data_IF_077467939125
#
_entry.id   IF_077467939125
#
_cell.length_a   1.000
_cell.length_b   1.000
_cell.length_c   1.000
_cell.angle_alpha   90.00
_cell.angle_beta   90.00
_cell.angle_gamma   90.00
#
_symmetry.space_group_name_H-M   'P 1'
#
loop_
_entity.id
_entity.type
_entity.pdbx_description
1 polymer ?
#
# COMPACT_ATOMS: atom_id res chain seq x y z
N UNK A 1 12.85 -14.75 -22.26
CA UNK A 1 13.29 -13.92 -21.15
C UNK A 1 12.19 -12.65 -20.43
N UNK A 2 10.98 -12.99 -21.20
CA UNK A 2 10.06 -11.87 -20.27
C UNK A 2 9.35 -12.73 -19.02
N UNK A 3 9.50 -13.84 -18.82
CA UNK A 3 9.33 -14.82 -17.60
C UNK A 3 9.94 -14.46 -16.42
N UNK A 4 11.32 -14.28 -16.66
CA UNK A 4 12.45 -14.29 -15.72
C UNK A 4 11.95 -12.59 -15.21
N UNK A 5 11.79 -11.67 -16.49
CA UNK A 5 11.31 -10.18 -15.43
C UNK A 5 9.97 -10.14 -14.84
N UNK A 6 9.27 -10.87 -15.20
CA UNK A 6 7.71 -10.94 -14.64
C UNK A 6 8.01 -11.75 -13.45
N UNK A 7 8.59 -13.01 -13.04
CA UNK A 7 9.28 -13.37 -12.00
C UNK A 7 9.66 -12.56 -10.78
N UNK A 8 10.78 -11.73 -11.57
CA UNK A 8 11.35 -11.04 -11.14
C UNK A 8 10.38 -9.36 -9.96
N UNK A 9 9.28 -8.89 -11.28
CA UNK A 9 8.91 -8.12 -10.89
C UNK A 9 7.80 -8.23 -9.54
N UNK A 10 7.15 -9.56 -9.68
CA UNK A 10 6.01 -10.53 -8.87
C UNK A 10 6.69 -10.67 -7.86
N UNK A 11 8.08 -10.71 -7.52
CA UNK A 11 8.85 -11.46 -6.34
C UNK A 11 9.05 -9.59 -5.37
N UNK A 12 9.13 -9.05 -6.23
CA UNK A 12 9.74 -7.59 -5.78
C UNK A 12 8.42 -6.54 -5.51
N UNK A 13 7.29 -7.01 -5.75
CA UNK A 13 5.72 -6.52 -5.35
C UNK A 13 5.10 -7.10 -4.74
N UNK A 14 5.40 -8.77 -4.26
CA UNK A 14 4.85 -9.48 -3.25
C UNK A 14 5.57 -8.77 -1.43
N UNK A 15 7.17 -8.37 -2.10
CA UNK A 15 7.35 -7.91 -1.02
C UNK A 15 7.12 -6.97 -0.35
N UNK A 16 7.07 -5.47 -1.20
CA UNK A 16 6.31 -4.64 -1.35
C UNK A 16 5.09 -4.28 -0.85
N UNK A 17 4.29 -5.38 -1.15
CA UNK A 17 3.18 -5.48 -0.31
C UNK A 17 2.94 -6.41 1.09
N UNK A 18 4.18 -7.16 1.33
CA UNK A 18 4.71 -7.68 2.60
C UNK A 18 4.82 -6.65 3.74
N UNK A 19 5.67 -5.35 3.07
CA UNK A 19 6.14 -4.21 4.23
C UNK A 19 4.59 -3.30 3.83
N UNK A 20 3.74 -3.13 3.21
CA UNK A 20 2.91 -2.92 3.29
C UNK A 20 1.58 -2.88 4.39
N UNK A 21 1.87 -4.01 4.01
CA UNK A 21 0.35 -4.99 5.63
C UNK A 21 1.21 -4.47 6.82
N UNK A 22 2.79 -4.95 6.88
CA UNK A 22 3.10 -4.97 7.86
C UNK A 22 3.19 -3.53 8.49
N UNK A 23 2.86 -2.62 7.99
CA UNK A 23 3.60 -1.06 8.49
C UNK A 23 1.98 -0.96 8.85
N UNK A 24 0.90 -0.86 7.58
CA UNK A 24 -0.53 -1.09 8.55
C UNK A 24 -1.13 -1.88 9.90
N UNK A 25 -0.18 -3.12 10.31
CA UNK A 25 -0.57 -3.29 11.78
C UNK A 25 0.65 -2.74 12.28
N UNK A 26 1.59 -2.40 12.15
CA UNK A 26 2.70 -1.89 13.49
C UNK A 26 2.82 -0.71 13.68
N UNK A 27 2.20 0.17 12.75
CA UNK A 27 2.40 1.67 13.21
C UNK A 27 0.60 1.75 14.14
N UNK A 28 -0.55 1.62 14.37
CA UNK A 28 -1.19 1.56 15.10
C UNK A 28 -1.15 1.25 16.44
N UNK A 29 -0.36 0.03 16.61
CA UNK A 29 0.37 -0.67 17.93
C UNK A 29 1.28 0.31 18.20
N UNK A 30 2.38 1.14 17.91
CA UNK A 30 2.78 1.94 18.04
C UNK A 30 1.96 3.55 18.51
N UNK A 31 0.99 3.97 17.74
CA UNK A 31 0.37 5.06 18.09
C UNK A 31 -0.72 4.83 19.48
N UNK A 32 -0.70 3.88 19.49
CA UNK A 32 -1.63 3.16 21.22
C UNK A 32 -0.27 3.65 22.09
N UNK A 33 0.69 2.60 21.94
CA UNK A 33 1.60 2.90 22.95
C UNK A 33 2.23 4.41 23.25
N UNK A 34 2.30 4.91 22.23
CA UNK A 34 2.68 6.13 22.51
C UNK A 34 1.81 7.50 23.34
N UNK A 35 0.20 7.33 23.10
CA UNK A 35 -0.53 7.95 23.74
C UNK A 35 -0.36 7.73 25.43
N UNK A 36 0.41 6.91 25.96
CA UNK A 36 0.16 6.46 27.24
C UNK A 36 1.61 6.74 27.64
N UNK A 37 2.85 7.15 26.93
CA UNK A 37 3.81 7.33 27.20
C UNK A 37 4.91 8.49 27.56
N UNK A 38 5.80 8.51 28.36
CA UNK A 38 6.49 9.37 28.91
C UNK A 38 7.05 10.25 27.73
N UNK A 39 7.69 11.84 27.64
CA UNK A 39 7.78 12.48 27.02
C UNK A 39 9.32 11.42 26.06
N UNK A 40 9.97 10.95 26.77
CA UNK A 40 11.41 10.55 25.84
C UNK A 40 10.76 9.18 25.33
N UNK A 41 10.16 8.43 26.01
CA UNK A 41 9.25 7.06 25.07
C UNK A 41 8.72 7.69 23.56
N UNK A 42 8.03 8.51 24.21
CA UNK A 42 6.86 9.70 22.64
C UNK A 42 7.85 9.68 22.10
N UNK A 43 8.98 10.45 22.21
CA UNK A 43 10.20 10.78 21.08
C UNK A 43 10.85 9.40 20.33
N UNK A 44 11.10 8.70 21.06
CA UNK A 44 11.74 7.21 20.61
C UNK A 44 10.32 7.16 19.63
N UNK A 45 9.32 6.54 19.51
CA UNK A 45 8.33 6.02 19.01
C UNK A 45 7.69 6.89 18.05
N UNK A 46 7.94 8.04 18.16
CA UNK A 46 7.54 8.94 17.31
C UNK A 46 8.75 8.86 15.89
N UNK A 47 9.59 8.74 15.86
CA UNK A 47 10.73 8.57 15.23
C UNK A 47 10.50 6.91 14.51
N UNK A 48 9.95 5.84 15.25
CA UNK A 48 9.68 5.08 14.27
C UNK A 48 8.68 5.43 13.55
N UNK A 49 7.73 5.38 13.97
CA UNK A 49 6.73 6.05 13.33
C UNK A 49 6.66 6.35 11.73
N UNK A 50 7.58 7.67 12.39
CA UNK A 50 7.87 8.38 10.75
C UNK A 50 9.00 7.36 9.79
N UNK A 51 9.67 6.86 9.95
CA UNK A 51 10.21 5.44 9.50
C UNK A 51 9.65 4.36 8.55
N UNK A 52 8.22 3.80 9.84
CA UNK A 52 7.64 3.34 9.25
C UNK A 52 6.73 3.76 8.01
N UNK A 53 5.86 5.15 8.56
CA UNK A 53 5.63 5.86 7.28
C UNK A 53 6.06 6.29 6.42
N UNK A 54 7.91 6.53 6.20
CA UNK A 54 8.93 6.26 5.13
C UNK A 54 8.75 5.44 3.89
N UNK A 55 8.77 4.09 4.95
CA UNK A 55 8.97 2.65 4.01
C UNK A 55 7.50 1.94 3.47
N UNK A 56 6.39 2.76 3.92
CA UNK A 56 5.17 2.32 3.70
C UNK A 56 4.92 3.17 2.35
N UNK A 57 5.41 4.21 2.48
CA UNK A 57 5.06 4.98 1.40
C UNK A 57 6.31 4.25 -0.15
N UNK A 58 7.35 4.38 0.10
CA UNK A 58 8.34 3.45 -0.69
C UNK A 58 7.71 2.27 -0.95
N UNK A 59 7.22 1.17 -0.25
CA UNK A 59 6.72 0.30 -0.91
C UNK A 59 5.30 0.15 -2.08
N UNK A 60 4.54 1.13 -1.25
CA UNK A 60 2.95 1.46 -1.74
C UNK A 60 3.82 2.26 -3.47
N UNK A 61 4.99 3.33 -3.39
CA UNK A 61 5.82 3.22 -4.71
C UNK A 61 5.66 2.33 -5.67
N UNK A 62 6.79 1.15 -5.04
CA UNK A 62 6.98 -0.35 -5.64
C UNK A 62 5.75 -1.29 -5.89
N UNK A 63 4.88 -1.00 -5.31
CA UNK A 63 3.00 -1.54 -5.23
C UNK A 63 3.04 -0.68 -7.09
N UNK A 64 2.63 0.26 -7.10
CA UNK A 64 2.17 0.76 -8.44
C UNK A 64 2.98 0.29 -9.50
N UNK A 65 4.16 0.76 -9.47
CA UNK A 65 5.10 0.33 -10.10
C UNK A 65 5.41 -0.81 -10.63
N UNK A 66 5.39 -1.71 -9.97
CA UNK A 66 5.79 -2.94 -10.75
C UNK A 66 4.46 -3.78 -10.96
N UNK A 67 3.29 -3.44 -10.50
CA UNK A 67 1.97 -3.51 -11.15
C UNK A 67 1.79 -3.60 -12.38
N UNK A 68 2.28 -2.17 -12.55
CA UNK A 68 1.88 -1.68 -13.71
C UNK A 68 2.79 -2.27 -14.75
N UNK A 69 4.22 -2.75 -14.58
CA UNK A 69 5.52 -3.62 -15.35
C UNK A 69 4.66 -4.60 -15.78
N UNK A 70 4.33 -5.14 -14.60
CA UNK A 70 3.97 -6.45 -14.93
C UNK A 70 2.90 -6.39 -15.83
N UNK A 71 2.26 -5.77 -16.05
CA UNK A 71 0.64 -5.66 -17.13
C UNK A 71 1.14 -5.42 -18.31
N UNK A 72 2.16 -4.70 -18.53
CA UNK A 72 2.65 -4.32 -20.10
C UNK A 72 3.66 -5.66 -20.21
N UNK A 73 4.26 -6.43 -19.63
CA UNK A 73 5.52 -7.31 -19.64
C UNK A 73 4.48 -9.08 -20.06
N UNK A 74 3.57 -8.94 -19.08
CA UNK A 74 2.76 -10.60 -19.66
C UNK A 74 1.29 -10.22 -20.07
N UNK A 75 1.15 -9.24 -20.32
CA UNK A 75 -0.40 -8.77 -20.81
C UNK A 75 -0.44 -7.56 -21.79
N UNK A 76 1.18 -7.28 -22.32
CA UNK A 76 1.13 -6.57 -23.40
C UNK A 76 0.72 -4.85 -23.07
N UNK A 77 -0.27 -4.30 -22.41
CA UNK A 77 -0.49 -3.34 -21.64
C UNK A 77 -2.22 -3.24 -21.73
N UNK A 78 -2.58 -4.83 -22.09
CA UNK A 78 -4.16 -4.36 -22.31
C UNK A 78 -4.83 -4.82 -20.83
N UNK A 79 -5.31 -3.44 -20.55
CA UNK A 79 -6.00 -3.14 -19.30
C UNK A 79 -7.33 -3.82 -19.05
N UNK A 80 -8.01 -3.70 -20.46
CA UNK A 80 -9.36 -3.84 -20.43
C UNK A 80 -9.69 -5.25 -20.91
N UNK A 81 -8.62 -6.12 -21.46
CA UNK A 81 -8.76 -7.49 -21.34
C UNK A 81 -8.59 -8.17 -20.03
N UNK A 82 -8.40 -7.50 -18.94
CA UNK A 82 -8.03 -8.08 -17.66
C UNK A 82 -9.59 -8.13 -16.65
N UNK A 83 -10.00 -9.24 -16.13
CA UNK A 83 -11.11 -9.60 -15.82
C UNK A 83 -11.29 -8.48 -14.32
N UNK A 84 -12.90 -9.10 -14.05
CA UNK A 84 -13.38 -7.74 -13.59
C UNK A 84 -12.80 -7.54 -12.17
N UNK A 85 -12.44 -8.86 -11.54
CA UNK A 85 -11.39 -8.66 -9.73
C UNK A 85 -10.22 -7.77 -10.36
N UNK A 86 -9.30 -8.04 -11.77
CA UNK A 86 -8.63 -7.20 -11.58
C UNK A 86 -8.51 -5.47 -11.65
N UNK A 87 -8.88 -5.46 -12.67
CA UNK A 87 -9.98 -4.47 -12.82
C UNK A 87 -10.35 -3.67 -11.01
N UNK A 88 -11.26 -3.76 -10.55
CA UNK A 88 -11.77 -3.59 -9.44
C UNK A 88 -10.41 -3.37 -8.11
N UNK A 89 -9.60 -4.01 -8.24
CA UNK A 89 -8.00 -4.00 -7.55
C UNK A 89 -7.29 -2.59 -7.90
N UNK A 90 -7.33 -2.44 -9.15
CA UNK A 90 -6.57 -0.95 -9.88
C UNK A 90 -7.51 -0.39 -9.51
N UNK A 91 -9.01 0.07 -9.24
CA UNK A 91 -9.45 1.00 -9.28
C UNK A 91 -9.53 1.22 -7.69
N UNK A 92 -9.39 0.43 -6.84
CA UNK A 92 -9.03 0.46 -5.24
C UNK A 92 -7.64 1.28 -5.12
N UNK A 93 -6.59 0.70 -5.61
CA UNK A 93 -5.76 1.38 -5.97
C UNK A 93 -5.24 2.96 -5.90
N UNK A 94 -5.99 3.19 -6.92
CA UNK A 94 -6.01 4.88 -7.25
C UNK A 94 -6.80 5.31 -6.34
N UNK A 95 -7.65 4.51 -6.04
CA UNK A 95 -8.38 5.75 -4.69
C UNK A 95 -7.47 5.63 -3.62
N UNK A 96 -6.33 4.36 -3.26
CA UNK A 96 -5.19 5.06 -2.33
C UNK A 96 -4.48 5.99 -2.22
N UNK A 97 -4.21 5.70 -3.75
CA UNK A 97 -3.13 7.46 -4.11
C UNK A 97 -3.69 9.01 -4.17
N UNK A 98 -5.35 8.45 -4.70
CA UNK A 98 -5.83 9.87 -4.76
C UNK A 98 -5.60 10.18 -2.97
N UNK A 99 -6.05 9.25 -2.13
CA UNK A 99 -6.08 9.76 -0.55
C UNK A 99 -4.54 10.02 0.05
N UNK A 100 -3.82 9.62 -0.75
CA UNK A 100 -2.59 9.84 -0.15
C UNK A 100 -1.76 11.23 -0.97
N UNK A 101 -2.14 11.41 -1.95
CA UNK A 101 -1.99 12.39 -2.62
C UNK A 101 -2.63 13.63 -1.80
N UNK A 102 -3.83 13.81 -1.61
CA UNK A 102 -4.72 14.40 -0.76
C UNK A 102 -4.46 14.68 0.70
N UNK A 103 -3.65 13.36 1.64
CA UNK A 103 -2.95 13.48 2.66
C UNK A 103 -1.85 14.53 2.70
N UNK A 104 -1.29 14.63 1.63
CA UNK A 104 0.33 14.65 1.41
C UNK A 104 -0.45 16.51 1.20
N UNK A 105 -0.76 16.95 0.15
CA UNK A 105 -1.24 18.40 -0.08
C UNK A 105 -2.15 19.24 0.57
N UNK A 106 -3.60 18.13 1.29
CA UNK A 106 -3.81 19.15 2.50
C UNK A 106 -4.36 18.25 3.94
N UNK A 107 -3.11 18.03 4.60
CA UNK A 107 -2.96 16.96 5.65
C UNK A 107 -4.06 17.55 6.35
N UNK A 108 -5.01 18.41 6.42
CA UNK A 108 -6.19 18.86 7.16
C UNK A 108 -7.54 18.53 7.01
N UNK A 109 -7.45 17.91 5.64
CA UNK A 109 -8.36 17.46 4.87
C UNK A 109 -9.27 16.33 5.57
N UNK A 110 -8.46 15.25 5.79
CA UNK A 110 -8.91 14.13 6.34
C UNK A 110 -8.45 13.98 7.88
N UNK A 111 -8.99 13.56 8.55
CA UNK A 111 -8.65 12.94 10.10
C UNK A 111 -8.01 11.55 9.97
N UNK A 112 -6.52 11.52 10.53
CA UNK A 112 -5.44 10.79 10.64
C UNK A 112 -6.29 9.23 11.44
N UNK A 113 -7.39 9.41 11.59
CA UNK A 113 -7.63 8.07 12.40
C UNK A 113 -8.28 7.86 11.19
N UNK A 114 -9.39 8.70 10.63
CA UNK A 114 -10.30 8.05 9.10
C UNK A 114 -9.34 7.88 8.28
N UNK A 115 -8.27 8.43 8.05
CA UNK A 115 -7.69 8.36 6.76
C UNK A 115 -6.67 6.66 6.74
N UNK A 116 -6.12 6.26 8.15
CA UNK A 116 -5.63 5.61 8.28
C UNK A 116 -6.84 4.37 8.55
N UNK A 117 -7.69 4.13 8.62
CA UNK A 117 -9.08 2.54 8.43
C UNK A 117 -9.45 2.94 7.08
N UNK A 118 -9.87 3.86 6.67
CA UNK A 118 -10.08 3.79 5.14
C UNK A 118 -8.73 3.23 4.37
N UNK A 119 -7.72 3.46 4.64
CA UNK A 119 -6.33 3.05 3.55
C UNK A 119 -6.38 1.29 4.26
N UNK A 120 -6.90 0.93 5.22
CA UNK A 120 -6.92 -0.49 6.04
C UNK A 120 -7.65 -1.36 4.54
N UNK A 121 -9.05 -0.46 5.32
CA UNK A 121 -10.09 -1.02 4.44
C UNK A 121 -9.88 -1.53 2.65
N UNK A 122 -9.28 -0.63 2.27
CA UNK A 122 -9.07 -0.24 0.54
C UNK A 122 -7.66 -1.47 0.46
N UNK A 123 -6.97 -1.46 1.45
CA UNK A 123 -5.72 -2.28 0.98
C UNK A 123 -6.20 -3.77 1.22
N UNK A 124 -7.45 -4.17 2.42
CA UNK A 124 -7.98 -5.54 2.80
C UNK A 124 -8.62 -5.86 1.12
N UNK A 125 -9.05 -4.85 0.79
CA UNK A 125 -10.21 -4.97 -0.40
C UNK A 125 -9.21 -5.46 -1.92
N UNK A 126 -8.25 -4.51 -1.87
CA UNK A 126 -7.42 -4.95 -2.74
C UNK A 126 -6.34 -6.45 -3.01
N UNK A 127 -6.07 -7.10 -1.72
CA UNK A 127 -5.65 -8.10 -1.52
C UNK A 127 -6.78 -9.09 -2.06
N UNK A 128 -8.27 -8.94 -1.45
CA UNK A 128 -9.38 -9.86 -2.02
C UNK A 128 -9.61 -9.91 -3.10
N UNK A 129 -9.36 -8.26 -4.08
CA UNK A 129 -9.62 -8.70 -5.32
C UNK A 129 -8.70 -9.17 -5.72
N UNK A 130 -7.22 -9.56 -5.59
CA UNK A 130 -6.36 -10.02 -5.91
C UNK A 130 -6.19 -11.63 -6.42
N UNK A 131 -6.64 -12.16 -4.59
CA UNK A 131 -7.23 -13.60 -4.69
C UNK A 131 -8.27 -14.07 -5.85
N UNK A 132 -9.27 -13.16 -5.94
CA UNK A 132 -10.37 -13.93 -7.23
C UNK A 132 -9.39 -13.07 -7.97
N UNK A 133 -8.90 -12.71 -9.00
CA UNK A 133 -8.44 -12.39 -10.07
C UNK A 133 -7.53 -13.63 -10.27
N UNK A 134 -6.86 -14.19 -10.03
CA UNK A 134 -5.48 -15.43 -9.92
C UNK A 134 -6.07 -17.00 -9.53
N UNK A 135 -7.50 -16.92 -9.17
CA UNK A 135 -7.93 -18.44 -9.36
C UNK A 135 -9.13 -18.75 -9.74
#
# INVERSE_FOLDING_TARGET
MDIIIFNLLLFVHLIALGVGLAGNIIGPLIGKRMANAGPEARAAFGGLGAEIGRNGRIAFGLLVITGLAMVFVRYGGDFAGLGPWFQAKIALIVIMLVLLVLAAVRPTAIKPQVFGLVMRVLLLGVVLCAVFAFN
#
